data_IF_642071293803
#
_entry.id   IF_642071293803
#
_cell.length_a   1.000
_cell.length_b   1.000
_cell.length_c   1.000
_cell.angle_alpha   90.00
_cell.angle_beta   90.00
_cell.angle_gamma   90.00
#
_symmetry.space_group_name_H-M   'P 1'
#
loop_
_entity.id
_entity.type
_entity.pdbx_description
1 polymer ?
#
# COMPACT_ATOMS: atom_id res chain seq x y z
N UNK A 1 23.12 39.91 43.17
CA UNK A 1 23.15 38.75 43.11
C UNK A 1 22.19 38.06 42.41
N UNK A 2 21.07 38.42 43.67
CA UNK A 2 20.03 37.16 42.61
C UNK A 2 18.48 37.31 41.33
N UNK A 3 19.25 38.42 41.37
CA UNK A 3 18.75 39.17 39.26
C UNK A 3 19.64 38.17 38.41
N UNK A 4 20.62 38.08 38.39
CA UNK A 4 21.35 37.35 37.63
C UNK A 4 21.12 35.64 37.88
N UNK A 5 20.99 34.90 38.98
CA UNK A 5 20.29 33.79 39.09
C UNK A 5 18.89 33.46 38.01
N UNK A 6 18.37 34.73 38.29
CA UNK A 6 16.66 34.09 37.70
C UNK A 6 16.73 34.15 36.06
N UNK A 7 17.68 35.11 35.71
CA UNK A 7 18.02 35.50 34.00
C UNK A 7 18.74 34.07 33.93
N UNK A 8 19.57 33.15 34.35
CA UNK A 8 20.09 32.29 34.15
C UNK A 8 19.01 30.66 34.06
N UNK A 9 18.13 31.16 35.00
CA UNK A 9 17.82 30.02 34.91
C UNK A 9 16.26 29.86 33.51
N UNK A 10 15.88 31.18 33.09
CA UNK A 10 14.79 31.61 32.32
C UNK A 10 15.51 30.74 31.10
N UNK A 11 17.01 31.50 30.85
CA UNK A 11 17.53 30.90 29.47
C UNK A 11 17.53 29.56 29.68
N UNK A 12 17.80 28.53 30.23
CA UNK A 12 17.69 26.73 30.67
C UNK A 12 16.50 26.55 30.34
N UNK A 13 15.37 27.01 30.82
CA UNK A 13 14.28 26.62 30.83
C UNK A 13 13.49 26.92 29.30
N UNK A 14 13.98 27.70 28.30
CA UNK A 14 14.02 28.02 26.78
C UNK A 14 14.77 27.69 25.93
N UNK A 15 15.72 26.85 26.74
CA UNK A 15 16.56 26.02 25.64
C UNK A 15 16.32 24.50 26.25
N UNK A 16 15.82 24.09 27.15
CA UNK A 16 15.45 23.02 27.39
C UNK A 16 14.02 22.67 26.62
N UNK A 17 13.12 23.71 26.63
CA UNK A 17 11.58 23.88 26.13
C UNK A 17 11.51 23.68 24.68
N UNK A 18 12.68 24.50 24.26
CA UNK A 18 13.08 24.50 22.65
C UNK A 18 14.22 23.06 22.15
N UNK A 19 15.01 22.49 22.71
CA UNK A 19 15.21 21.29 22.28
C UNK A 19 13.81 20.05 22.58
N UNK A 20 13.65 19.84 23.43
CA UNK A 20 11.93 18.87 23.43
C UNK A 20 11.21 19.54 22.22
N UNK A 21 10.78 20.27 22.21
CA UNK A 21 9.92 20.74 21.19
C UNK A 21 10.49 20.31 19.53
N UNK A 22 11.99 20.82 19.41
CA UNK A 22 12.55 20.50 18.12
C UNK A 22 12.86 18.98 18.27
N UNK A 23 12.86 18.38 19.11
CA UNK A 23 12.97 16.81 18.85
C UNK A 23 11.49 15.98 18.72
N UNK A 24 10.62 16.54 18.88
CA UNK A 24 8.96 16.25 19.01
C UNK A 24 8.68 16.77 17.60
N UNK A 25 9.07 17.75 17.14
CA UNK A 25 8.99 18.13 15.63
C UNK A 25 9.52 17.71 15.19
N UNK A 26 10.58 16.86 14.39
CA UNK A 26 11.90 16.53 13.88
C UNK A 26 12.03 15.20 13.68
N UNK A 27 11.57 14.41 14.52
CA UNK A 27 12.04 13.16 14.85
C UNK A 27 11.73 12.51 13.94
N UNK A 28 10.25 12.49 13.58
CA UNK A 28 9.66 11.16 12.70
C UNK A 28 10.01 11.19 11.21
N UNK A 29 11.16 10.91 10.26
CA UNK A 29 11.57 10.37 9.07
C UNK A 29 11.20 9.09 9.18
N UNK A 30 9.82 8.90 8.99
CA UNK A 30 9.55 7.47 7.68
C UNK A 30 10.03 7.13 6.60
N UNK A 31 11.42 6.35 7.12
CA UNK A 31 12.14 5.76 6.36
C UNK A 31 11.55 5.49 4.84
N UNK A 32 12.02 5.78 3.99
CA UNK A 32 11.30 4.97 2.49
C UNK A 32 11.16 3.31 2.49
N UNK A 33 10.00 2.82 2.09
CA UNK A 33 9.42 1.58 2.14
C UNK A 33 10.58 1.02 0.87
N UNK A 34 11.23 0.23 1.47
CA UNK A 34 12.08 -0.60 -0.18
C UNK A 34 11.47 -1.85 -0.87
N UNK A 35 11.33 -1.65 -2.33
CA UNK A 35 10.63 -2.79 -3.01
C UNK A 35 10.95 -4.27 -2.44
N UNK A 36 11.71 -4.55 -2.00
CA UNK A 36 11.59 -5.55 -0.90
C UNK A 36 11.37 -6.06 -0.31
N UNK A 37 10.52 -5.26 0.69
CA UNK A 37 10.01 -4.85 1.79
C UNK A 37 8.21 -5.02 1.15
N UNK A 38 7.37 -5.32 -0.16
CA UNK A 38 6.27 -5.24 -0.89
C UNK A 38 5.70 -6.46 -0.80
N UNK A 39 4.55 -6.44 -0.74
CA UNK A 39 4.19 -7.82 -0.27
C UNK A 39 3.70 -8.61 -1.75
N UNK A 40 3.93 -9.90 -1.92
CA UNK A 40 3.23 -10.28 -3.16
C UNK A 40 1.86 -9.93 -3.12
N UNK A 41 1.09 -9.85 -4.55
CA UNK A 41 -0.11 -10.03 -4.84
C UNK A 41 -0.55 -10.61 -6.18
N UNK A 42 -1.59 -10.74 -6.38
CA UNK A 42 -1.97 -11.48 -8.14
C UNK A 42 -2.08 -10.43 -8.69
N UNK A 43 -2.00 -10.25 -9.92
CA UNK A 43 -2.68 -9.05 -10.82
C UNK A 43 -2.91 -10.02 -12.13
N UNK A 44 -4.62 -9.46 -12.59
CA UNK A 44 -5.18 -10.08 -13.47
C UNK A 44 -5.33 -9.06 -14.83
N UNK A 45 -5.00 -9.81 -16.18
CA UNK A 45 -4.99 -8.82 -17.29
C UNK A 45 -6.49 -8.73 -17.10
N UNK A 46 -7.20 -7.44 -17.75
CA UNK A 46 -8.58 -6.94 -17.64
C UNK A 46 -9.21 -7.54 -18.84
N UNK A 47 -8.46 -7.84 -19.87
CA UNK A 47 -8.94 -8.21 -21.00
C UNK A 47 -8.95 -9.82 -20.95
N UNK A 48 -7.90 -10.43 -20.92
CA UNK A 48 -7.51 -12.14 -21.15
C UNK A 48 -7.96 -12.93 -19.45
N UNK A 49 -7.93 -12.33 -18.68
CA UNK A 49 -8.08 -12.85 -17.49
C UNK A 49 -6.69 -14.04 -17.11
N UNK A 50 -5.66 -13.39 -17.39
CA UNK A 50 -4.93 -14.48 -17.44
C UNK A 50 -4.20 -13.79 -16.03
N UNK A 51 -3.52 -14.74 -15.42
CA UNK A 51 -2.98 -14.55 -14.06
C UNK A 51 -1.20 -13.86 -13.79
N UNK A 52 -0.71 -13.15 -12.79
CA UNK A 52 0.35 -12.52 -12.91
C UNK A 52 0.24 -12.63 -11.22
N UNK A 53 1.95 -13.15 -10.85
CA UNK A 53 2.44 -12.89 -9.05
C UNK A 53 3.66 -12.05 -9.35
N UNK A 54 3.41 -10.59 -8.72
CA UNK A 54 4.66 -9.54 -8.41
C UNK A 54 4.37 -8.93 -7.42
N UNK A 55 5.29 -8.47 -7.13
CA UNK A 55 5.36 -7.47 -5.62
C UNK A 55 4.29 -6.17 -5.43
N UNK A 56 3.23 -5.83 -4.77
CA UNK A 56 2.15 -4.76 -4.78
C UNK A 56 3.09 -3.51 -5.35
N UNK A 57 2.57 -2.84 -6.47
CA UNK A 57 2.42 -1.70 -7.62
C UNK A 57 1.58 -0.70 -7.70
N UNK A 58 1.28 0.48 -8.04
CA UNK A 58 0.33 1.10 -8.72
C UNK A 58 -0.34 0.58 -9.79
N UNK A 59 -1.52 0.66 -9.91
CA UNK A 59 -2.14 -0.45 -11.22
C UNK A 59 -3.11 0.65 -12.04
N UNK A 60 -3.15 0.34 -13.18
CA UNK A 60 -3.01 -0.76 -14.11
C UNK A 60 -1.41 -0.67 -14.31
N UNK A 61 -0.99 -1.82 -13.88
CA UNK A 61 0.49 -2.18 -14.33
C UNK A 61 0.52 -2.56 -15.87
N UNK A 62 2.16 -2.46 -16.52
CA UNK A 62 2.12 -2.61 -17.40
C UNK A 62 2.29 -4.11 -17.48
N UNK A 63 1.71 -5.07 -18.94
CA UNK A 63 1.59 -6.22 -19.38
C UNK A 63 3.13 -6.55 -19.79
N UNK A 64 3.87 -7.90 -19.07
CA UNK A 64 5.36 -8.22 -19.45
C UNK A 64 5.45 -8.56 -21.13
N UNK A 65 4.34 -9.44 -21.57
CA UNK A 65 4.59 -9.64 -23.08
C UNK A 65 3.88 -8.37 -24.16
N UNK A 66 3.15 -7.48 -23.42
CA UNK A 66 2.09 -6.60 -24.86
C UNK A 66 2.93 -4.92 -24.67
N UNK A 67 3.49 -4.47 -23.34
CA UNK A 67 3.93 -3.71 -22.68
C UNK A 67 2.90 -2.52 -22.67
N UNK A 68 1.77 -2.97 -22.39
CA UNK A 68 0.58 -2.29 -22.23
C UNK A 68 0.09 -2.00 -20.70
N UNK A 69 -0.32 -0.72 -19.78
CA UNK A 69 -1.25 -0.67 -18.70
C UNK A 69 -2.17 -1.49 -18.74
N UNK A 70 -2.15 -2.84 -18.47
CA UNK A 70 -3.51 -3.93 -18.14
C UNK A 70 -3.77 -4.76 -17.34
N UNK A 71 -2.84 -4.93 -16.24
CA UNK A 71 -2.83 -5.56 -15.36
C UNK A 71 -3.40 -5.07 -14.20
N UNK A 72 -4.81 -5.50 -13.97
CA UNK A 72 -5.60 -4.96 -12.53
C UNK A 72 -5.08 -5.76 -11.07
N UNK A 73 -5.46 -4.91 -9.95
CA UNK A 73 -5.09 -6.58 -9.11
C UNK A 73 -6.44 -7.28 -9.30
N UNK A 74 -5.62 -8.49 -8.60
CA UNK A 74 -6.50 -9.42 -8.49
C UNK A 74 -7.38 -9.80 -7.09
N UNK A 75 -8.79 -9.96 -7.49
CA UNK A 75 -9.61 -10.38 -6.13
C UNK A 75 -10.57 -11.67 -6.28
N UNK A 76 -10.07 -12.41 -5.32
CA UNK A 76 -10.29 -13.97 -5.37
C UNK A 76 -11.81 -13.78 -4.91
N UNK A 77 -12.67 -14.88 -5.54
CA UNK A 77 -13.56 -15.17 -5.37
C UNK A 77 -13.74 -16.46 -4.96
N UNK A 78 -14.20 -17.26 -3.26
CA UNK A 78 -14.34 -18.40 -2.70
C UNK A 78 -15.24 -19.18 -3.16
N UNK A 79 -15.97 -18.52 -3.46
CA UNK A 79 -17.34 -19.54 -3.98
C UNK A 79 -17.04 -20.23 -5.74
N UNK A 80 -16.19 -19.24 -6.49
CA UNK A 80 -15.92 -19.72 -7.62
C UNK A 80 -14.18 -20.15 -7.68
N UNK A 81 -13.87 -20.42 -6.83
CA UNK A 81 -12.29 -20.75 -6.40
C UNK A 81 -11.22 -20.24 -7.72
N UNK A 82 -11.59 -18.65 -7.82
CA UNK A 82 -10.67 -17.90 -9.03
C UNK A 82 -11.12 -16.46 -9.07
N UNK A 83 -9.40 -16.22 -9.21
CA UNK A 83 -8.80 -14.42 -9.24
C UNK A 83 -10.15 -13.79 -10.29
N UNK A 84 -10.56 -12.55 -9.87
CA UNK A 84 -11.34 -11.76 -10.90
C UNK A 84 -10.46 -10.38 -11.06
N UNK A 85 -10.56 -9.34 -12.00
CA UNK A 85 -9.85 -8.08 -12.16
C UNK A 85 -10.27 -6.76 -11.23
N UNK A 86 -10.01 -6.78 -10.75
CA UNK A 86 -10.74 -5.62 -9.45
C UNK A 86 -10.46 -4.20 -10.14
N UNK A 87 -10.83 -3.35 -9.02
CA UNK A 87 -10.42 -1.87 -9.66
C UNK A 87 -9.19 -1.77 -9.51
N UNK A 88 -9.07 -0.32 -10.50
CA UNK A 88 -7.33 0.10 -10.32
C UNK A 88 -7.39 0.82 -8.46
N UNK A 89 -5.44 1.03 -8.07
CA UNK A 89 -4.90 0.80 -6.79
C UNK A 89 -5.71 2.09 -6.24
N UNK A 90 -5.81 3.08 -7.05
CA UNK A 90 -6.60 4.59 -6.32
C UNK A 90 -7.57 4.59 -6.09
N UNK A 91 -8.29 3.67 -6.52
CA UNK A 91 -10.45 3.68 -6.70
C UNK A 91 -10.28 2.40 -5.85
N UNK A 92 -9.49 1.42 -5.91
CA UNK A 92 -9.68 0.15 -4.63
C UNK A 92 -10.19 0.69 -3.42
N UNK A 93 -9.68 1.60 -2.48
CA UNK A 93 -9.45 2.69 -1.54
C UNK A 93 -10.90 2.89 -0.88
N UNK A 94 -11.44 3.68 -2.24
CA UNK A 94 -12.88 4.03 -1.88
C UNK A 94 -14.37 3.09 -2.25
N UNK A 95 -13.67 1.52 -2.84
CA UNK A 95 -14.42 0.97 -3.67
C UNK A 95 -14.57 -0.40 -2.71
N UNK A 96 -13.87 -1.04 -1.77
CA UNK A 96 -13.86 -2.19 -0.98
C UNK A 96 -15.04 -2.90 -0.59
N UNK A 97 -16.01 -2.20 -0.69
CA UNK A 97 -17.12 -2.90 -0.07
C UNK A 97 -18.06 -3.45 -1.04
N UNK A 98 -17.46 -2.83 -2.00
CA UNK A 98 -18.76 -3.03 -3.37
C UNK A 98 -18.01 -3.69 -4.73
N UNK A 99 -16.86 -4.73 -4.56
CA UNK A 99 -16.18 -5.17 -5.72
C UNK A 99 -16.79 -6.54 -5.57
N UNK A 100 -17.63 -7.22 -6.41
CA UNK A 100 -18.84 -8.23 -5.99
C UNK A 100 -17.76 -9.11 -7.37
N UNK A 101 -18.32 -10.40 -7.32
CA UNK A 101 -17.89 -11.66 -8.21
C UNK A 101 -19.09 -11.57 -9.49
N UNK A 102 -18.83 -11.42 -10.47
CA UNK A 102 -19.65 -11.30 -11.67
C UNK A 102 -20.24 -12.53 -11.80
N UNK A 103 -20.50 -13.75 -11.45
CA UNK A 103 -20.58 -14.98 -11.42
C UNK A 103 -21.93 -15.13 -10.34
N UNK A 104 -21.36 -14.89 -8.54
CA UNK A 104 -22.30 -15.82 -7.89
C UNK A 104 -22.57 -14.23 -6.96
N UNK A 105 -22.10 -12.98 -6.79
CA UNK A 105 -22.83 -11.38 -6.49
C UNK A 105 -22.14 -11.49 -5.23
N UNK A 106 -21.37 -12.43 -4.74
CA UNK A 106 -20.77 -12.25 -3.32
C UNK A 106 -19.56 -11.16 -3.40
N UNK A 107 -19.16 -10.82 -2.13
CA UNK A 107 -18.21 -10.13 -2.33
C UNK A 107 -16.74 -10.65 -2.89
N UNK A 108 -16.16 -9.89 -3.15
CA UNK A 108 -14.32 -10.80 -3.55
C UNK A 108 -13.31 -10.34 -2.55
N UNK A 109 -12.22 -10.80 -2.43
CA UNK A 109 -11.53 -10.58 -1.25
C UNK A 109 -10.12 -10.43 -1.74
N UNK A 110 -9.54 -9.42 -1.32
CA UNK A 110 -8.27 -9.11 -1.89
C UNK A 110 -7.03 -10.59 -1.77
N UNK A 111 -7.30 -11.33 -0.70
CA UNK A 111 -6.47 -12.42 0.10
C UNK A 111 -6.70 -13.88 -0.52
N UNK A 112 -6.21 -14.88 -1.21
CA UNK A 112 -6.88 -15.66 -2.04
C UNK A 112 -5.30 -16.77 -1.98
N UNK A 113 -5.84 -18.06 -2.62
CA UNK A 113 -4.72 -19.11 -2.91
C UNK A 113 -3.69 -18.24 -4.14
N UNK A 114 -2.18 -18.59 -3.74
CA UNK A 114 -1.32 -17.73 -4.57
C UNK A 114 -1.42 -19.06 -6.49
N UNK A 115 -1.77 -18.76 -7.24
CA UNK A 115 -1.54 -19.45 -8.26
C UNK A 115 -0.29 -20.13 -8.64
N UNK A 116 0.11 -21.40 -8.74
CA UNK A 116 1.43 -21.81 -8.20
C UNK A 116 2.28 -21.97 -10.23
N UNK A 117 1.35 -21.85 -11.25
CA UNK A 117 1.61 -22.05 -12.14
C UNK A 117 1.73 -20.26 -12.57
N UNK A 118 1.65 -19.31 -12.43
CA UNK A 118 1.79 -18.11 -13.04
C UNK A 118 2.68 -17.33 -12.58
N UNK A 119 2.82 -17.00 -14.19
CA UNK A 119 4.51 -16.14 -14.21
C UNK A 119 4.71 -14.99 -13.43
N UNK A 120 5.84 -14.68 -13.09
CA UNK A 120 5.93 -13.71 -11.92
C UNK A 120 6.27 -11.98 -13.00
N UNK A 121 6.39 -11.01 -12.38
CA UNK A 121 6.32 -9.61 -13.28
C UNK A 121 6.64 -8.65 -11.85
#
# INVERSE_FOLDING_TARGET
MWHSLRLWLALLGVGIGGWLIFSAVLGERTAPVTEDELPLMVFVDRESGELFVGKARPTPAVHPRLGEPRLLPGWYCPRCAKWYAGPPSDAAERTVDLVRCPKTRDPLHREGPLPAAAPEI
#
